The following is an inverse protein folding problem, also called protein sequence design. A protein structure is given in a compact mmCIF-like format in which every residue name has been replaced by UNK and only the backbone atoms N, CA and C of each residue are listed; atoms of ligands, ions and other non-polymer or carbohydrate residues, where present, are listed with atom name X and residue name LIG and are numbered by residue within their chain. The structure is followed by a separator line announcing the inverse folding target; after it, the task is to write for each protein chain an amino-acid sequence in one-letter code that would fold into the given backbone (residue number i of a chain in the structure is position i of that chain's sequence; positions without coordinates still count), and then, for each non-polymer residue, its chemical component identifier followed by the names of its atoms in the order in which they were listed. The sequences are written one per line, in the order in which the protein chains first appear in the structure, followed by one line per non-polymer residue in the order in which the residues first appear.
data_IF_361031835142
#
_entry.id   IF_361031835142
#
_cell.length_a   1.000
_cell.length_b   1.000
_cell.length_c   1.000
_cell.angle_alpha   90.00
_cell.angle_beta   90.00
_cell.angle_gamma   90.00
#
_symmetry.space_group_name_H-M   'P 1'
#
loop_
_entity.id
_entity.type
_entity.pdbx_description
1 polymer ?
#
# COMPACT_ATOMS: atom_id res chain seq x y z
N UNK A 1 14.63 -11.26 -7.02
CA UNK A 1 14.07 -10.90 -5.97
C UNK A 1 14.25 -9.64 -5.10
N UNK A 2 15.64 -9.71 -4.33
CA UNK A 2 15.61 -8.62 -3.54
C UNK A 2 16.31 -7.44 -3.80
N UNK A 3 16.87 -7.03 -5.05
CA UNK A 3 17.19 -5.85 -5.50
C UNK A 3 16.03 -5.01 -6.03
N UNK A 4 14.88 -6.29 -6.29
CA UNK A 4 13.16 -5.73 -7.01
C UNK A 4 12.82 -5.19 -5.45
N UNK A 5 12.74 -5.64 -4.31
CA UNK A 5 12.19 -5.19 -3.09
C UNK A 5 13.32 -4.13 -2.80
N UNK A 6 14.10 -4.38 -2.32
CA UNK A 6 15.27 -2.81 -2.18
C UNK A 6 14.62 -1.58 -2.74
N UNK A 7 14.40 -1.53 -4.21
CA UNK A 7 14.17 -0.59 -4.97
C UNK A 7 13.13 -0.34 -4.64
N UNK A 8 12.03 -0.60 -4.50
CA UNK A 8 10.91 -0.60 -3.98
C UNK A 8 10.43 0.29 -2.38
N UNK A 9 11.38 -0.20 -1.52
CA UNK A 9 11.22 0.10 -0.51
C UNK A 9 12.36 1.44 -0.36
N UNK A 10 12.84 1.84 -1.14
CA UNK A 10 13.54 3.55 -1.57
C UNK A 10 12.45 4.21 -1.78
N UNK A 11 11.44 3.73 -2.93
CA UNK A 11 10.77 4.35 -3.65
C UNK A 11 9.71 4.97 -2.47
N UNK A 12 9.14 4.12 -2.09
CA UNK A 12 8.14 4.29 -1.00
C UNK A 12 8.55 5.04 0.13
N UNK A 13 10.10 5.17 0.50
CA UNK A 13 10.57 6.31 1.63
C UNK A 13 10.91 7.24 1.24
N UNK A 14 10.80 7.56 -0.16
CA UNK A 14 10.78 9.16 -0.95
C UNK A 14 9.44 9.84 -1.47
N UNK A 15 8.84 8.89 -0.79
CA UNK A 15 6.98 9.70 -0.83
C UNK A 15 7.16 10.15 0.44
N UNK A 16 6.72 11.51 -0.13
CA UNK A 16 5.55 12.39 1.66
C UNK A 16 4.63 10.95 2.23
N UNK A 17 4.41 11.53 3.71
CA UNK A 17 3.43 10.64 4.37
C UNK A 17 1.99 10.36 3.50
N UNK A 18 1.34 11.95 3.24
CA UNK A 18 0.20 11.24 2.81
C UNK A 18 0.39 10.45 1.33
N UNK A 19 1.29 10.43 0.65
CA UNK A 19 1.57 9.71 -0.94
C UNK A 19 1.82 8.61 -0.11
N UNK A 20 2.34 8.15 0.81
CA UNK A 20 2.60 6.89 1.17
C UNK A 20 1.37 6.02 1.47
N UNK A 21 0.49 6.87 2.74
CA UNK A 21 -0.94 6.58 2.64
C UNK A 21 -1.81 6.70 1.57
N UNK A 22 -1.84 7.23 0.64
CA UNK A 22 -2.23 7.17 -0.97
C UNK A 22 -1.85 5.67 -1.62
N UNK A 23 -0.02 5.14 -1.75
CA UNK A 23 0.37 4.31 -2.19
C UNK A 23 -0.52 2.99 -1.45
N UNK A 24 -0.59 3.07 0.03
CA UNK A 24 -1.03 2.06 1.18
C UNK A 24 -2.64 1.84 0.32
N UNK A 25 -3.35 2.86 0.19
CA UNK A 25 -4.69 2.50 -0.13
C UNK A 25 -5.16 2.27 -0.86
N UNK A 26 -4.75 3.00 -2.26
CA UNK A 26 -3.91 1.87 -3.55
C UNK A 26 -3.73 0.44 -3.53
N UNK A 27 -3.08 -0.03 -2.90
CA UNK A 27 -2.18 -1.51 -2.47
C UNK A 27 -3.91 -2.39 -1.91
N UNK A 28 -4.04 -1.57 -1.38
CA UNK A 28 -5.21 -2.15 -0.40
C UNK A 28 -6.12 -2.90 -0.95
N UNK A 29 -6.70 -1.50 -1.71
CA UNK A 29 -7.82 -1.57 -2.89
C UNK A 29 -7.79 -2.80 -4.28
N UNK A 30 -6.48 -2.84 -4.16
CA UNK A 30 -6.08 -4.22 -5.10
C UNK A 30 -6.12 -5.14 -4.44
N UNK A 31 -5.59 -5.50 -3.52
CA UNK A 31 -5.88 -6.95 -2.57
C UNK A 31 -7.32 -6.91 -2.14
N UNK A 32 -8.06 -5.68 -2.09
CA UNK A 32 -9.96 -6.14 -2.06
C UNK A 32 -10.40 -6.54 -3.34
N UNK A 33 -10.07 -6.06 -4.31
CA UNK A 33 -10.24 -6.67 -5.61
C UNK A 33 -10.21 -7.95 -6.17
N UNK A 34 -8.79 -8.28 -5.85
CA UNK A 34 -8.33 -10.08 -6.06
C UNK A 34 -9.26 -11.03 -4.73
N UNK A 35 -9.50 -10.33 -3.92
CA UNK A 35 -10.52 -10.88 -2.61
C UNK A 35 -11.62 -11.29 -3.25
N UNK A 36 -12.45 -10.15 -3.93
CA UNK A 36 -13.95 -10.14 -4.75
C UNK A 36 -14.05 -10.91 -5.91
N UNK A 37 -13.05 -11.00 -6.60
CA UNK A 37 -12.92 -11.60 -7.89
C UNK A 37 -12.85 -13.28 -7.72
N UNK A 38 -12.27 -13.73 -6.75
CA UNK A 38 -11.71 -14.88 -6.93
C UNK A 38 -12.96 -15.33 -5.74
N UNK A 39 -13.57 -14.65 -4.76
CA UNK A 39 -15.12 -15.80 -4.29
C UNK A 39 -16.00 -14.39 -4.43
N UNK A 40 -16.61 -14.21 -5.72
CA UNK A 40 -18.01 -13.02 -5.81
C UNK A 40 -19.27 -14.20 -4.59
N UNK A 41 -18.90 -15.12 -4.01
CA UNK A 41 -20.32 -15.60 -3.44
C UNK A 41 -19.87 -15.65 -1.97
N UNK A 42 -19.50 -14.48 -1.37
CA UNK A 42 -18.93 -14.65 -0.15
C UNK A 42 -19.70 -14.37 1.05
N UNK A 43 -20.50 -14.98 1.49
CA UNK A 43 -21.98 -14.64 1.82
C UNK A 43 -21.94 -15.78 3.17
N UNK A 44 -20.93 -16.88 2.50
CA UNK A 44 -21.31 -18.41 3.34
C UNK A 44 -19.96 -19.28 3.48
N UNK A 45 -19.09 -18.46 3.24
CA UNK A 45 -17.56 -20.05 3.27
C UNK A 45 -16.81 -19.28 4.43
N UNK A 46 -16.47 -20.05 5.35
CA UNK A 46 -15.31 -20.26 5.81
C UNK A 46 -14.21 -19.92 5.21
N UNK A 47 -13.75 -18.15 5.09
CA UNK A 47 -12.06 -17.79 4.61
C UNK A 47 -11.29 -18.74 3.60
N UNK A 48 -11.29 -19.14 2.69
CA UNK A 48 -10.31 -20.02 2.16
C UNK A 48 -9.19 -18.91 1.77
N UNK A 49 -8.08 -19.52 1.81
CA UNK A 49 -6.64 -18.98 2.06
C UNK A 49 -6.39 -18.10 1.88
N UNK A 50 -7.18 -17.66 0.03
CA UNK A 50 -6.73 -16.41 -0.10
C UNK A 50 -7.37 -15.15 0.28
N UNK A 51 -8.74 -15.32 0.79
CA UNK A 51 -9.48 -14.24 1.04
C UNK A 51 -8.77 -14.08 2.95
N UNK A 52 -8.10 -15.31 3.50
CA UNK A 52 -7.36 -14.83 4.86
C UNK A 52 -6.26 -14.16 4.49
N UNK A 53 -5.59 -14.65 3.34
CA UNK A 53 -4.31 -13.61 3.14
C UNK A 53 -4.64 -12.29 2.89
N UNK A 54 -5.65 -12.11 1.84
CA UNK A 54 -6.22 -10.68 2.03
C UNK A 54 -6.74 -9.95 2.99
N UNK A 55 -7.15 -10.44 3.87
CA UNK A 55 -7.71 -10.36 5.43
C UNK A 55 -6.83 -9.81 6.33
N UNK A 56 -5.65 -11.13 6.45
CA UNK A 56 -4.43 -10.82 7.29
C UNK A 56 -3.69 -9.36 6.95
N UNK A 57 -3.36 -9.51 5.36
CA UNK A 57 -2.84 -8.49 4.77
C UNK A 57 -3.39 -7.19 5.26
N UNK A 58 -4.61 -6.98 4.86
CA UNK A 58 -5.48 -5.73 5.50
C UNK A 58 -5.41 -5.06 6.64
N UNK A 59 -5.61 -6.38 7.90
CA UNK A 59 -5.41 -6.11 9.49
C UNK A 59 -4.22 -5.69 9.49
N UNK A 60 -3.16 -6.13 8.87
CA UNK A 60 -1.37 -5.53 9.59
C UNK A 60 -1.71 -4.06 9.02
N UNK A 61 -2.26 -3.88 7.87
CA UNK A 61 -2.07 -2.99 7.07
C UNK A 61 -3.10 -1.60 7.52
N UNK A 62 -4.06 -1.87 8.12
CA UNK A 62 -4.99 -1.23 9.06
C UNK A 62 -4.57 -0.28 10.50
N UNK A 63 -3.51 -0.85 11.13
CA UNK A 63 -3.37 -0.71 12.32
C UNK A 63 -2.55 0.82 12.50
N UNK A 64 -1.58 0.85 11.71
CA UNK A 64 -0.59 2.00 11.89
C UNK A 64 -1.40 3.50 11.13
N UNK A 65 -2.26 3.02 10.07
CA UNK A 65 -2.41 4.60 9.54
C UNK A 65 -3.21 5.59 10.15
N UNK A 66 -3.86 5.69 10.89
CA UNK A 66 -4.01 6.18 11.98
C UNK A 66 -3.02 7.46 12.49
N UNK A 67 -2.05 7.04 12.79
CA UNK A 67 -1.13 7.68 13.51
C UNK A 67 -0.41 8.24 12.15
N UNK A 68 0.33 7.64 10.79
CA UNK A 68 0.31 8.50 10.05
C UNK A 68 -0.64 10.03 9.06
N UNK A 69 -1.94 9.56 9.70
CA UNK A 69 -3.00 10.52 9.37
C UNK A 69 -2.81 11.61 10.16
N UNK A 70 -2.77 11.61 11.37
CA UNK A 70 -2.59 12.54 12.15
C UNK A 70 -1.13 13.30 12.19
N UNK A 71 -0.49 13.34 11.24
CA UNK A 71 1.33 13.45 11.24
C UNK A 71 2.29 14.20 12.30
N UNK A 72 1.81 12.81 12.88
CA UNK A 72 2.66 12.58 14.10
C UNK A 72 3.50 11.67 14.16
N UNK A 73 3.79 10.94 13.41
CA UNK A 73 4.65 9.64 12.57
C UNK A 73 6.44 10.00 12.65
N UNK A 74 7.34 9.53 13.65
CA UNK A 74 8.42 10.10 13.25
C UNK A 74 9.14 9.31 12.50
N UNK A 75 10.25 9.75 11.96
CA UNK A 75 10.63 9.47 10.18
C UNK A 75 11.19 7.42 10.88
N UNK A 76 10.74 6.94 11.61
CA UNK A 76 11.51 5.45 12.29
C UNK A 76 10.16 4.82 12.11
N UNK A 77 9.18 5.28 12.36
CA UNK A 77 7.63 4.88 12.11
C UNK A 77 7.54 4.90 10.50
N UNK A 78 7.98 5.79 10.18
CA UNK A 78 7.74 5.76 8.59
C UNK A 78 8.11 4.79 7.43
N UNK A 79 9.66 4.69 7.86
CA UNK A 79 10.24 2.83 7.58
C UNK A 79 9.80 2.24 7.87
N UNK A 80 9.37 1.98 9.17
CA UNK A 80 8.59 0.83 9.68
C UNK A 80 7.51 0.21 9.00
N UNK A 81 6.55 1.12 8.87
CA UNK A 81 5.13 1.78 7.92
C UNK A 81 5.46 1.08 5.90
N UNK A 82 6.96 1.31 5.63
CA UNK A 82 7.10 1.23 4.39
C UNK A 82 7.44 -0.57 4.56
N UNK A 83 8.53 -1.02 5.30
CA UNK A 83 8.89 -1.97 5.57
C UNK A 83 7.63 -3.16 5.81
N UNK A 84 7.00 -2.66 6.36
CA UNK A 84 5.46 -3.50 6.32
C UNK A 84 4.44 -4.16 5.32
N UNK A 85 4.58 -2.70 5.00
CA UNK A 85 3.62 -2.93 3.51
C UNK A 85 4.78 -3.84 2.34
N UNK A 86 6.01 -3.88 2.14
CA UNK A 86 6.85 -4.39 1.51
C UNK A 86 7.04 -5.71 1.85
N UNK A 87 6.95 -6.11 3.48
CA UNK A 87 6.69 -7.68 3.78
C UNK A 87 5.64 -8.17 3.82
N UNK A 88 4.26 -7.99 3.79
CA UNK A 88 2.93 -8.07 3.41
C UNK A 88 3.23 -8.82 1.74
N UNK A 89 4.07 -7.83 0.60
CA UNK A 89 3.68 -7.80 -0.46
C UNK A 89 4.49 -9.07 -0.93
N UNK A 90 5.47 -9.23 -0.25
CA UNK A 90 6.78 -9.97 -0.74
C UNK A 90 6.37 -11.69 -0.25
N UNK A 91 5.57 -11.74 1.22
CA UNK A 91 5.38 -12.42 1.83
C UNK A 91 4.14 -13.29 0.83
N UNK A 92 3.65 -12.32 0.42
CA UNK A 92 1.95 -12.76 -0.61
C UNK A 92 2.46 -13.31 -2.13
N UNK A 93 4.05 -12.63 -2.68
CA UNK A 93 3.93 -12.77 -4.12
C UNK A 93 3.40 -11.48 -4.94
N UNK A 94 2.96 -10.26 -4.21
CA UNK A 94 2.88 -9.63 -4.58
C UNK A 94 2.98 -8.52 -5.00
N UNK A 95 4.73 -8.17 -5.04
CA UNK A 95 4.97 -6.71 -5.36
C UNK A 95 4.59 -6.09 -6.83
N UNK A 96 4.39 -6.81 -7.82
CA UNK A 96 3.26 -6.21 -8.49
C UNK A 96 2.52 -5.49 -8.51
N UNK A 97 1.59 -5.68 -7.75
CA UNK A 97 0.33 -4.69 -7.66
C UNK A 97 0.79 -3.45 -6.52
N UNK A 98 1.83 -3.82 -5.57
CA UNK A 98 2.47 -2.91 -5.01
C UNK A 98 2.87 -1.33 -5.77
N UNK A 99 4.01 -2.38 -6.70
CA UNK A 99 4.99 -1.47 -7.52
C UNK A 99 3.55 0.09 -8.47
N UNK A 100 2.05 -0.95 -8.78
CA UNK A 100 1.43 0.11 -9.73
C UNK A 100 1.13 0.75 -8.39
N UNK A 101 0.75 0.96 -7.35
CA UNK A 101 0.03 1.61 -6.35
C UNK A 101 1.52 2.88 -5.86
N UNK A 102 2.24 2.17 -5.84
CA UNK A 102 3.28 3.50 -5.86
C UNK A 102 3.87 3.95 -7.23
N UNK A 103 3.45 3.99 -8.36
CA UNK A 103 3.50 4.37 -9.39
C UNK A 103 2.65 5.52 -9.71
N UNK A 104 1.33 5.41 -9.16
CA UNK A 104 0.25 5.89 -8.70
C UNK A 104 0.41 7.11 -7.96
N UNK A 105 0.47 6.87 -7.09
CA UNK A 105 0.94 7.78 -6.22
C UNK A 105 1.83 8.53 -6.17
N UNK A 106 3.58 7.93 -7.46
CA UNK A 106 4.51 9.02 -7.43
C UNK A 106 3.50 10.07 -8.52
N UNK A 107 2.66 9.55 -9.13
CA UNK A 107 1.62 10.22 -10.62
C UNK A 107 1.12 11.68 -10.18
N UNK A 108 0.62 11.38 -8.92
CA UNK A 108 -0.41 11.99 -8.25
C UNK A 108 0.52 13.43 -7.60
N UNK A 109 1.51 13.10 -7.53
CA UNK A 109 2.54 14.00 -6.59
C UNK A 109 3.04 15.43 -8.01
N UNK A 110 3.32 14.70 -9.15
CA UNK A 110 3.58 15.34 -10.31
C UNK A 110 2.30 16.24 -10.99
N UNK A 111 1.27 15.69 -10.78
CA UNK A 111 0.09 16.75 -10.96
C UNK A 111 -0.29 18.05 -10.51
N UNK A 112 0.20 17.74 -8.74
CA UNK A 112 -0.57 19.02 -7.69
C UNK A 112 1.36 20.08 -8.16
N UNK A 113 2.44 19.80 -8.63
CA UNK A 113 3.13 20.66 -8.74
C UNK A 113 3.13 21.66 -10.24
N UNK A 114 1.93 20.66 -11.20
CA UNK A 114 2.31 21.33 -11.76
C UNK A 114 0.49 22.67 -12.55
N UNK A 115 0.09 22.83 -10.93
CA UNK A 115 -1.18 23.39 -11.07
C UNK A 115 -1.16 25.13 -10.27
N UNK A 116 -0.63 25.65 -10.61
CA UNK A 116 -1.01 27.09 -10.54
C UNK A 116 -0.20 28.06 -11.34
N UNK A 117 -0.79 28.61 -12.75
CA UNK A 117 -0.43 29.48 -13.42
C UNK A 117 -0.74 30.72 -12.54
N UNK A 118 -0.16 31.74 -11.76
CA UNK A 118 -0.86 33.15 -11.15
C UNK A 118 -1.13 34.14 -12.32
N UNK A 119 -2.07 33.87 -12.69
CA UNK A 119 -2.37 35.36 -13.37
C UNK A 119 -2.92 36.54 -12.80
#
# INVERSE_FOLDING_TARGET
MKARADSLLERLLRLSESRMVLAYLSYAHEVTIIARETYPELTEVPMPDLARACNETLHHLSGHPKRLLEGAADPQSNRSFAEMILGAAVQRRWLPFLERAVAHAESESQKQGAGCPSK
#
